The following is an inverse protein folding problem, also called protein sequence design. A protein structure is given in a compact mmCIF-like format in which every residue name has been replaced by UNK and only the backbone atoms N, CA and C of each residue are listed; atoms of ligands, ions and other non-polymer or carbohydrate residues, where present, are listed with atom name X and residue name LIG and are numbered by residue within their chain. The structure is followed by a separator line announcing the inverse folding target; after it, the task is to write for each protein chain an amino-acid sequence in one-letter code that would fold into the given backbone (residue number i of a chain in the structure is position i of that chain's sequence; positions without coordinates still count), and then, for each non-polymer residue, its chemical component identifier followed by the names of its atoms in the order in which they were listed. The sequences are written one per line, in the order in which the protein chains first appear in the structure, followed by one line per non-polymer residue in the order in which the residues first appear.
data_IF_847922590057
#
_entry.id   IF_847922590057
#
_cell.length_a   1.000
_cell.length_b   1.000
_cell.length_c   1.000
_cell.angle_alpha   90.00
_cell.angle_beta   90.00
_cell.angle_gamma   90.00
#
_symmetry.space_group_name_H-M   'P 1'
#
loop_
_entity.id
_entity.type
_entity.pdbx_description
1 polymer ?
#
# COMPACT_ATOMS: atom_id res chain seq x y z
N UNK A 1 -10.68 -16.99 20.39
CA UNK A 1 -9.03 -18.35 20.52
C UNK A 1 -8.25 -17.62 19.81
N UNK A 2 -7.22 -16.21 20.60
CA UNK A 2 -5.95 -16.90 21.29
C UNK A 2 -4.88 -16.77 19.66
N UNK A 3 -4.41 -15.83 19.99
CA UNK A 3 -2.76 -15.14 19.25
C UNK A 3 -2.60 -14.33 20.71
N UNK A 4 -1.71 -15.24 21.40
CA UNK A 4 -1.08 -14.41 22.28
C UNK A 4 -0.31 -13.39 21.48
N UNK A 5 -0.07 -12.25 21.94
CA UNK A 5 0.68 -11.50 21.36
C UNK A 5 2.30 -11.54 20.87
N UNK A 6 3.11 -12.77 21.69
CA UNK A 6 3.98 -13.48 21.86
C UNK A 6 4.07 -14.20 20.61
N UNK A 7 3.41 -14.54 19.99
CA UNK A 7 3.28 -15.48 18.67
C UNK A 7 3.09 -14.67 17.41
N UNK A 8 2.62 -13.25 17.28
CA UNK A 8 2.65 -12.37 16.11
C UNK A 8 4.45 -12.50 15.82
N UNK A 9 5.54 -12.33 16.38
CA UNK A 9 7.18 -12.00 15.71
C UNK A 9 7.42 -13.32 14.34
N UNK A 10 6.87 -14.43 15.15
CA UNK A 10 6.93 -15.57 14.80
C UNK A 10 6.12 -15.92 13.40
N UNK A 11 4.85 -15.55 13.47
CA UNK A 11 3.98 -15.75 12.08
C UNK A 11 4.62 -14.31 11.37
N UNK A 12 5.20 -13.53 11.30
CA UNK A 12 5.75 -12.40 10.78
C UNK A 12 7.24 -13.30 10.15
N UNK A 13 8.13 -13.94 11.10
CA UNK A 13 9.30 -14.33 10.45
C UNK A 13 8.71 -15.39 9.35
N UNK A 14 7.88 -16.55 9.81
CA UNK A 14 7.31 -17.41 9.12
C UNK A 14 7.28 -16.93 7.80
N UNK A 15 5.93 -15.79 7.83
CA UNK A 15 5.74 -14.97 6.32
C UNK A 15 7.16 -14.82 5.64
N UNK A 16 8.04 -14.26 6.17
CA UNK A 16 9.28 -13.52 5.23
C UNK A 16 10.49 -14.46 4.82
N UNK A 17 10.48 -15.45 6.22
CA UNK A 17 11.73 -16.40 5.59
C UNK A 17 11.31 -18.10 5.14
N UNK A 18 10.03 -17.96 5.65
CA UNK A 18 9.26 -19.80 5.47
C UNK A 18 9.48 -20.30 4.03
N UNK A 19 9.47 -21.42 3.90
CA UNK A 19 9.24 -21.82 2.55
C UNK A 19 7.71 -21.22 2.21
N UNK A 20 7.59 -21.56 0.99
CA UNK A 20 6.38 -21.57 0.18
C UNK A 20 5.22 -21.98 1.46
N UNK A 21 4.73 -23.33 1.74
CA UNK A 21 4.02 -24.22 2.37
C UNK A 21 3.90 -23.18 3.58
N UNK A 22 4.67 -22.99 4.22
CA UNK A 22 4.75 -22.12 5.55
C UNK A 22 4.48 -20.91 5.39
N UNK A 23 4.66 -19.61 4.44
CA UNK A 23 4.69 -18.92 3.76
C UNK A 23 2.43 -18.50 4.33
N UNK A 24 2.01 -19.83 3.14
CA UNK A 24 0.42 -19.76 2.73
C UNK A 24 0.57 -19.67 4.02
N UNK A 25 0.46 -20.81 5.16
CA UNK A 25 -0.54 -20.40 6.71
C UNK A 25 -0.45 -19.59 7.18
N UNK A 26 1.23 -18.90 7.30
CA UNK A 26 1.50 -17.73 8.15
C UNK A 26 0.40 -16.38 7.49
N UNK A 27 0.35 -16.10 6.15
CA UNK A 27 -0.60 -15.38 5.49
C UNK A 27 -1.90 -15.51 6.15
N UNK A 28 -2.45 -16.85 5.86
CA UNK A 28 -3.67 -17.39 6.09
C UNK A 28 -3.47 -16.72 8.06
N UNK A 29 -2.88 -17.06 8.68
CA UNK A 29 -3.05 -17.00 10.33
C UNK A 29 -3.18 -15.19 10.50
N UNK A 30 -2.19 -14.57 9.82
CA UNK A 30 -2.51 -13.24 9.33
C UNK A 30 -3.65 -12.57 9.14
N UNK A 31 -4.15 -12.90 8.25
CA UNK A 31 -5.33 -12.26 7.26
C UNK A 31 -6.70 -12.86 8.47
N UNK A 32 -6.73 -14.21 8.85
CA UNK A 32 -7.50 -14.22 9.99
C UNK A 32 -7.35 -13.65 11.25
N UNK A 33 -6.25 -12.93 11.71
CA UNK A 33 -6.10 -12.23 12.58
C UNK A 33 -6.65 -10.51 12.05
N UNK A 34 -6.41 -10.20 10.91
CA UNK A 34 -7.69 -9.06 10.45
C UNK A 34 -8.59 -8.93 10.38
N UNK A 35 -9.57 -9.81 10.39
CA UNK A 35 -10.85 -10.28 10.63
C UNK A 35 -11.28 -10.52 11.80
N UNK A 36 -10.81 -11.05 12.64
CA UNK A 36 -10.84 -11.25 14.24
C UNK A 36 -10.23 -10.72 14.99
N UNK A 37 -8.85 -10.61 15.20
CA UNK A 37 -8.35 -9.37 15.94
C UNK A 37 -8.85 -8.16 16.29
N UNK A 38 -8.16 -7.47 17.20
CA UNK A 38 -8.20 -6.08 18.33
C UNK A 38 -7.88 -5.41 17.17
N UNK A 39 -8.27 -3.96 16.74
CA UNK A 39 -6.95 -2.98 16.24
C UNK A 39 -5.93 -2.95 17.00
N UNK A 40 -5.50 -3.12 18.27
CA UNK A 40 -3.91 -3.38 19.24
C UNK A 40 -3.56 -4.43 18.06
N UNK A 41 -4.00 -5.73 18.21
CA UNK A 41 -3.14 -6.90 17.67
C UNK A 41 -2.99 -6.62 16.10
N UNK A 42 -3.80 -5.67 15.44
CA UNK A 42 -3.21 -5.07 14.03
C UNK A 42 -2.53 -4.16 14.09
N UNK A 43 -2.25 -3.45 15.09
CA UNK A 43 -1.25 -2.31 15.05
C UNK A 43 0.21 -2.63 15.20
N UNK A 44 0.22 -4.34 16.10
CA UNK A 44 1.15 -5.31 16.59
C UNK A 44 1.91 -5.77 15.03
N UNK A 45 0.65 -6.21 13.85
CA UNK A 45 1.13 -6.62 13.14
C UNK A 45 2.07 -6.22 11.86
N UNK A 46 0.96 -4.41 12.05
CA UNK A 46 2.09 -3.63 11.50
C UNK A 46 3.46 -3.10 11.32
N UNK A 47 3.70 -3.04 12.57
CA UNK A 47 5.23 -3.10 13.32
C UNK A 47 5.33 -3.53 13.10
N UNK A 48 5.39 -5.63 13.05
CA UNK A 48 6.32 -6.12 12.89
C UNK A 48 6.50 -6.66 11.56
N UNK A 49 6.67 -5.44 10.04
CA UNK A 49 6.37 -5.37 8.97
C UNK A 49 5.58 -6.54 8.79
N UNK A 50 4.45 -6.77 9.02
CA UNK A 50 3.70 -7.60 7.76
C UNK A 50 3.22 -7.04 6.52
N UNK A 51 3.12 -6.02 6.08
CA UNK A 51 2.58 -5.51 5.05
C UNK A 51 3.93 -5.05 4.00
N UNK A 52 4.57 -5.57 4.11
CA UNK A 52 5.67 -5.38 3.15
C UNK A 52 6.04 -7.47 2.20
N UNK A 53 6.00 -7.97 3.42
CA UNK A 53 5.84 -9.37 3.03
C UNK A 53 4.41 -9.79 2.43
N UNK A 54 3.27 -9.12 3.10
CA UNK A 54 2.02 -9.64 2.23
C UNK A 54 2.25 -9.20 1.29
N UNK A 55 2.88 -7.91 0.34
CA UNK A 55 3.32 -7.58 -0.93
C UNK A 55 3.77 -8.26 -1.66
N UNK A 56 4.96 -8.68 -1.26
CA UNK A 56 5.77 -9.78 -1.75
C UNK A 56 5.10 -11.09 -2.21
N UNK A 57 3.80 -11.35 -1.52
CA UNK A 57 2.63 -12.26 -2.04
C UNK A 57 2.08 -12.41 -2.87
N UNK A 58 1.74 -10.99 -3.35
CA UNK A 58 1.01 -10.86 -4.00
C UNK A 58 1.60 -11.24 -5.72
N UNK A 59 2.78 -11.83 -5.87
CA UNK A 59 3.47 -11.80 -7.08
C UNK A 59 3.01 -13.77 -7.15
N UNK A 60 2.59 -14.12 -5.95
CA UNK A 60 2.38 -15.89 -6.21
C UNK A 60 1.83 -16.08 -7.20
N UNK A 61 1.83 -17.44 -7.94
CA UNK A 61 0.85 -18.14 -8.78
C UNK A 61 -0.64 -18.70 -8.22
N UNK A 62 -0.56 -18.66 -7.06
CA UNK A 62 -1.79 -19.23 -6.06
C UNK A 62 -2.62 -18.51 -6.22
N UNK A 63 -3.88 -18.60 -6.89
CA UNK A 63 -5.26 -17.57 -6.72
C UNK A 63 -5.86 -17.47 -5.23
N UNK A 64 -5.76 -18.55 -4.51
CA UNK A 64 -6.21 -18.55 -3.10
C UNK A 64 -5.02 -17.61 -2.05
N UNK A 65 -3.50 -17.71 -2.60
CA UNK A 65 -2.78 -16.99 -1.60
C UNK A 65 -3.03 -15.47 -1.91
N UNK A 66 -3.01 -14.84 -3.66
CA UNK A 66 -3.00 -13.84 -3.55
C UNK A 66 -4.64 -13.62 -3.10
N UNK A 67 -5.46 -13.88 -3.45
CA UNK A 67 -7.18 -13.82 -2.39
C UNK A 67 -6.69 -13.67 -0.51
N UNK A 68 -6.09 -14.32 -0.47
CA UNK A 68 -6.28 -14.10 1.53
C UNK A 68 -5.05 -12.99 1.57
N UNK A 69 -4.45 -12.68 1.00
CA UNK A 69 -3.34 -11.56 1.03
C UNK A 69 -4.37 -10.05 0.97
N UNK A 70 -5.03 -10.08 -0.32
CA UNK A 70 -6.22 -9.12 -0.84
C UNK A 70 -6.81 -8.80 0.34
N UNK A 71 -7.46 -9.74 0.59
CA UNK A 71 -8.11 -9.59 1.83
C UNK A 71 -7.51 -9.08 3.05
N UNK A 72 -6.59 -9.49 3.39
CA UNK A 72 -5.57 -8.83 4.53
C UNK A 72 -5.30 -8.08 4.72
N UNK A 73 -4.78 -7.08 3.16
CA UNK A 73 -4.41 -5.99 2.69
C UNK A 73 -5.92 -4.66 3.24
N UNK A 74 -6.66 -5.31 2.51
CA UNK A 74 -8.11 -4.56 3.00
C UNK A 74 -8.48 -4.18 3.67
N UNK A 75 -8.35 -5.48 5.04
CA UNK A 75 -8.99 -5.30 5.99
C UNK A 75 -7.87 -4.16 7.12
N UNK A 76 -6.87 -4.68 6.87
CA UNK A 76 -5.93 -3.47 7.27
C UNK A 76 -6.44 -2.20 7.26
N UNK A 77 -6.50 -1.57 5.84
CA UNK A 77 -6.32 -0.61 5.45
C UNK A 77 -8.09 0.00 5.62
N UNK A 78 -9.07 -1.12 6.15
CA UNK A 78 -10.21 -0.69 6.72
C UNK A 78 -10.35 -0.35 8.22
N UNK A 79 -9.29 -1.31 9.05
CA UNK A 79 -9.19 -1.57 10.43
C UNK A 79 -9.07 -0.18 10.74
N UNK A 80 -7.86 0.64 9.84
CA UNK A 80 -6.88 1.90 10.17
C UNK A 80 -8.14 3.52 10.45
N UNK A 81 -9.11 2.73 9.93
CA UNK A 81 -10.31 3.88 9.62
C UNK A 81 -9.64 5.38 9.29
N UNK A 82 -9.37 6.71 10.05
CA UNK A 82 -8.79 7.83 10.05
C UNK A 82 -6.90 7.21 9.77
N UNK A 83 -6.69 6.39 10.30
CA UNK A 83 -5.17 6.40 10.20
C UNK A 83 -5.01 5.50 8.47
N UNK A 84 -5.75 5.66 7.85
CA UNK A 84 -5.80 4.29 6.49
C UNK A 84 -4.70 4.64 5.67
N UNK A 85 -4.57 6.49 5.37
CA UNK A 85 -3.28 6.78 4.83
C UNK A 85 -1.95 6.24 5.09
N UNK A 86 -1.89 6.25 6.33
CA UNK A 86 -0.16 5.51 6.60
C UNK A 86 0.07 3.87 6.10
N UNK A 87 -1.41 3.69 6.18
CA UNK A 87 -1.64 1.95 5.44
C UNK A 87 -1.24 2.27 4.28
N UNK A 88 -1.98 2.89 3.80
CA UNK A 88 -1.94 3.35 2.42
C UNK A 88 -0.45 3.70 1.64
N UNK A 89 0.05 4.53 2.31
CA UNK A 89 1.54 4.72 2.30
C UNK A 89 2.81 3.64 2.53
N UNK A 90 2.52 2.87 3.61
CA UNK A 90 3.31 1.49 3.89
C UNK A 90 3.16 0.63 2.23
N UNK A 91 1.93 0.53 1.97
CA UNK A 91 1.92 -0.45 0.79
C UNK A 91 2.15 0.02 -0.17
N UNK A 92 2.21 1.66 -0.84
CA UNK A 92 2.72 1.80 -1.57
C UNK A 92 4.07 1.50 -1.82
N UNK A 93 5.30 2.58 -0.94
CA UNK A 93 6.29 1.82 -0.37
C UNK A 93 7.10 0.61 -0.21
N UNK A 94 6.14 -0.06 -0.09
CA UNK A 94 6.52 -1.73 -0.34
C UNK A 94 6.29 -2.14 -1.64
N UNK A 95 5.62 -0.97 -2.56
CA UNK A 95 5.33 -1.94 -4.42
C UNK A 95 4.44 -2.42 -4.25
N UNK A 96 3.23 -2.26 -3.19
CA UNK A 96 2.21 -2.99 -3.34
C UNK A 96 1.21 -2.58 -4.22
N UNK A 97 1.15 -0.80 -4.81
CA UNK A 97 0.17 -0.75 -5.21
C UNK A 97 0.37 -1.05 -6.74
N UNK A 98 1.63 -0.97 -7.54
CA UNK A 98 1.74 -1.52 -8.61
C UNK A 98 1.53 -3.44 -8.95
N UNK A 99 1.33 -3.85 -7.83
CA UNK A 99 1.20 -5.56 -7.68
C UNK A 99 -0.40 -5.63 -7.97
N UNK A 100 -1.51 -5.11 -7.09
CA UNK A 100 -2.45 -4.33 -7.07
C UNK A 100 -3.25 -4.19 -8.41
N UNK A 101 -2.69 -2.86 -8.98
CA UNK A 101 -3.34 -2.95 -10.20
C UNK A 101 -2.77 -3.47 -11.17
N UNK A 102 -1.99 -4.54 -11.51
CA UNK A 102 -1.15 -5.84 -12.42
C UNK A 102 -2.75 -6.66 -12.25
N UNK A 103 -3.36 -7.08 -10.62
CA UNK A 103 -4.10 -7.95 -10.59
C UNK A 103 -4.97 -7.35 -10.73
N UNK A 104 -5.64 -6.18 -11.29
CA UNK A 104 -6.95 -5.81 -11.83
C UNK A 104 -7.17 -6.66 -13.27
N UNK A 105 -6.05 -7.49 -14.16
CA UNK A 105 -6.17 -7.77 -14.89
C UNK A 105 -6.20 -9.32 -14.83
N UNK A 106 -6.36 -9.78 -13.55
CA UNK A 106 -6.17 -11.38 -13.33
C UNK A 106 -7.77 -11.88 -13.71
N UNK A 107 -7.33 -12.92 -14.42
CA UNK A 107 -8.52 -14.09 -14.73
C UNK A 107 -9.88 -14.56 -13.54
N UNK A 108 -9.37 -14.55 -12.53
CA UNK A 108 -10.21 -14.46 -10.97
C UNK A 108 -10.57 -13.28 -10.70
N UNK A 109 -12.19 -13.51 -11.21
CA UNK A 109 -13.26 -12.25 -11.23
C UNK A 109 -13.29 -11.26 -9.98
N UNK A 110 -13.21 -12.74 -8.60
CA UNK A 110 -13.19 -12.15 -7.42
C UNK A 110 -11.63 -11.53 -6.78
N UNK A 111 -10.84 -11.73 -7.57
CA UNK A 111 -9.32 -10.94 -7.10
C UNK A 111 -9.61 -9.85 -7.98
N UNK A 112 -9.94 -9.64 -9.42
CA UNK A 112 -10.18 -8.55 -9.92
C UNK A 112 -11.20 -7.34 -9.08
N UNK A 113 -12.14 -7.70 -8.96
CA UNK A 113 -13.35 -7.10 -7.83
C UNK A 113 -12.45 -6.36 -6.72
N UNK A 114 -12.06 -7.13 -5.58
CA UNK A 114 -11.12 -6.75 -4.72
C UNK A 114 -9.98 -5.97 -5.16
N UNK A 115 -9.35 -5.84 -5.92
CA UNK A 115 -8.74 -4.83 -5.99
C UNK A 115 -8.64 -3.71 -6.73
N UNK A 116 -9.71 -3.81 -7.48
CA UNK A 116 -10.67 -2.24 -8.01
C UNK A 116 -11.11 -1.43 -6.53
N UNK A 117 -11.96 -2.81 -5.89
CA UNK A 117 -12.53 -2.07 -4.87
C UNK A 117 -11.61 -1.04 -3.85
N UNK A 118 -10.09 -1.91 -3.53
CA UNK A 118 -8.99 -1.40 -3.15
C UNK A 118 -8.63 0.00 -3.53
N UNK A 119 -7.94 0.00 -4.47
CA UNK A 119 -7.57 0.86 -5.40
C UNK A 119 -8.31 2.59 -5.83
N UNK A 120 -10.11 2.30 -5.32
CA UNK A 120 -10.94 3.24 -5.24
C UNK A 120 -11.29 4.00 -4.14
N UNK A 121 -11.20 2.95 -3.32
CA UNK A 121 -11.51 3.36 -1.95
C UNK A 121 -10.27 3.93 -1.39
N UNK A 122 -8.92 3.62 -1.40
CA UNK A 122 -8.10 4.15 -0.62
C UNK A 122 -7.21 4.65 -1.55
N UNK A 123 -6.68 4.41 -2.88
CA UNK A 123 -5.87 5.31 -3.24
C UNK A 123 -6.17 6.23 -4.82
N UNK A 124 -7.76 6.22 -5.11
CA UNK A 124 -7.83 6.94 -5.95
C UNK A 124 -8.22 8.34 -5.84
N UNK A 125 -8.34 8.29 -4.13
CA UNK A 125 -8.38 9.83 -3.23
C UNK A 125 -7.80 10.86 -3.41
N UNK A 126 -6.17 10.27 -3.80
CA UNK A 126 -5.27 10.74 -3.74
C UNK A 126 -4.60 11.80 -5.22
N UNK A 127 -6.19 12.28 -5.80
CA UNK A 127 -6.29 13.26 -6.87
C UNK A 127 -6.51 14.82 -7.28
N UNK A 128 -6.13 15.16 -5.24
CA UNK A 128 -6.17 16.82 -5.17
C UNK A 128 -5.39 17.65 -4.57
N UNK A 129 -4.46 16.28 -4.10
CA UNK A 129 -3.52 17.58 -3.43
C UNK A 129 -2.07 17.52 -4.22
N UNK A 130 -1.85 16.98 -5.06
CA UNK A 130 -0.52 17.13 -6.12
C UNK A 130 -0.63 17.90 -7.62
N UNK A 131 -1.63 18.68 -7.36
CA UNK A 131 -1.55 20.36 -8.08
C UNK A 131 -0.84 20.85 -7.29
N UNK A 132 0.75 20.71 -7.46
CA UNK A 132 1.47 22.01 -6.98
C UNK A 132 0.60 22.80 -8.23
N UNK A 133 0.01 23.44 -7.61
CA UNK A 133 -0.37 24.78 -8.50
C UNK A 133 0.74 25.90 -9.26
N UNK A 134 1.46 25.17 -10.59
CA UNK A 134 2.10 25.94 -11.18
C UNK A 134 1.24 26.91 -12.46
N UNK A 135 0.07 27.36 -11.73
CA UNK A 135 -0.37 28.46 -12.39
C UNK A 135 0.28 29.61 -12.36
N UNK A 136 0.70 30.40 -13.56
CA UNK A 136 1.57 31.18 -13.86
C UNK A 136 0.62 32.47 -13.05
N UNK A 137 1.10 33.50 -12.22
CA UNK A 137 0.31 34.52 -11.80
C UNK A 137 0.54 35.34 -13.11
N UNK A 138 -0.17 36.32 -13.01
CA UNK A 138 -0.82 37.31 -13.87
C UNK A 138 -0.29 38.64 -13.00
N UNK A 139 0.71 39.56 -13.26
CA UNK A 139 0.82 40.27 -12.56
C UNK A 139 0.89 41.73 -13.77
N UNK A 140 0.38 42.90 -13.56
CA UNK A 140 0.24 43.66 -14.24
C UNK A 140 0.08 43.21 -15.57
N UNK A 141 -0.55 42.22 -16.22
CA UNK A 141 -0.86 41.77 -17.69
C UNK A 141 0.06 41.58 -18.44
N UNK A 142 1.16 40.56 -18.06
CA UNK A 142 2.12 39.90 -18.11
C UNK A 142 2.21 38.51 -17.50
N UNK A 143 2.40 37.17 -18.07
CA UNK A 143 2.73 35.76 -17.34
C UNK A 143 4.27 35.79 -16.94
N UNK A 144 4.52 35.69 -15.26
CA UNK A 144 5.88 35.90 -14.87
C UNK A 144 6.35 34.73 -14.27
N UNK A 145 7.03 33.45 -14.71
CA UNK A 145 7.02 32.67 -13.92
C UNK A 145 8.28 32.74 -13.36
N UNK A 146 8.22 32.87 -12.54
CA UNK A 146 9.11 32.24 -10.79
C UNK A 146 10.11 31.74 -10.79
N UNK A 147 10.80 31.51 -11.87
CA UNK A 147 11.71 30.90 -11.80
C UNK A 147 13.33 31.10 -10.23
N UNK A 148 12.83 30.24 -8.98
CA UNK A 148 14.06 30.24 -7.82
C UNK A 148 14.66 29.22 -8.20
N UNK A 149 15.40 28.53 -9.35
CA UNK A 149 16.76 27.91 -8.80
C UNK A 149 18.23 28.79 -9.64
N UNK A 150 18.79 29.30 -9.24
CA UNK A 150 20.12 28.70 -10.27
C UNK A 150 20.53 29.13 -11.66
N UNK A 151 20.64 30.29 -12.36
CA UNK A 151 21.44 30.39 -13.41
C UNK A 151 22.95 31.30 -13.17
N UNK A 152 23.88 30.56 -13.83
CA UNK A 152 24.99 30.33 -13.86
C UNK A 152 25.51 31.65 -14.32
N UNK A 153 26.42 32.35 -14.09
CA UNK A 153 26.63 34.31 -14.69
C UNK A 153 27.31 33.46 -16.12
N UNK A 154 26.80 33.44 -17.36
CA UNK A 154 27.67 33.63 -18.39
C UNK A 154 26.14 34.65 -19.89
N UNK A 155 26.97 35.57 -19.10
CA UNK A 155 26.17 36.63 -20.31
C UNK A 155 26.52 36.67 -21.73
N UNK A 156 25.16 36.53 -22.50
CA UNK A 156 25.20 36.65 -23.53
C UNK A 156 25.04 38.06 -24.46
N UNK A 157 26.22 38.54 -25.21
CA UNK A 157 26.30 39.99 -25.38
C UNK A 157 26.02 39.79 -27.50
N UNK A 158 25.42 40.62 -27.37
CA UNK A 158 24.63 40.97 -28.93
C UNK A 158 25.52 41.35 -29.78
#
# INVERSE_FOLDING_TARGET
EVIDANLIPLIIDALETGEFQTQKEAAWAVSNLTISGSPQQVSVLIQANAIPSFCKLLDVKDPQVVQVVLDGLHNMLKMAGDDSDEIARMIEEAGGLDRIEKLQQHENEEIYKLTYKIIDRFFSNEGDNDEQEFAPQEVDGGLQFNARDNIPEEGFKF
#
